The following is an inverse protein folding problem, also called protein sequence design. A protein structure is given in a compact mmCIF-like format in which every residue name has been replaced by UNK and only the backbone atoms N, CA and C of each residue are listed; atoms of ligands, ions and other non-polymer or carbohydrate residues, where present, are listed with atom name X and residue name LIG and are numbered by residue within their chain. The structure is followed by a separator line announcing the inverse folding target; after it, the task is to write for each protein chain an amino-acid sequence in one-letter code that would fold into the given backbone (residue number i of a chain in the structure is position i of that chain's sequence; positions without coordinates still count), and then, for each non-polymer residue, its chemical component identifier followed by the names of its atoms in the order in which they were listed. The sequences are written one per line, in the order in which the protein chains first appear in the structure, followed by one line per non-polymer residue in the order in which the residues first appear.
data_IF_348049983713
#
_entry.id   IF_348049983713
#
_cell.length_a   1.000
_cell.length_b   1.000
_cell.length_c   1.000
_cell.angle_alpha   90.00
_cell.angle_beta   90.00
_cell.angle_gamma   90.00
#
_symmetry.space_group_name_H-M   'P 1'
#
loop_
_entity.id
_entity.type
_entity.pdbx_description
1 polymer ?
#
# COMPACT_ATOMS: atom_id res chain seq x y z
N UNK A 1 13.54 -21.19 -9.32
CA UNK A 1 12.34 -20.83 -9.59
C UNK A 1 12.29 -22.31 -9.81
N UNK A 2 11.89 -23.61 -9.65
CA UNK A 2 11.67 -24.68 -8.87
C UNK A 2 10.90 -24.83 -7.93
N UNK A 3 11.85 -24.28 -7.14
CA UNK A 3 11.43 -23.58 -5.57
C UNK A 3 10.11 -22.85 -5.21
N UNK A 4 10.23 -22.09 -6.03
CA UNK A 4 9.34 -20.80 -5.97
C UNK A 4 7.85 -21.43 -6.70
N UNK A 5 7.80 -22.40 -7.81
CA UNK A 5 6.72 -23.20 -9.07
C UNK A 5 6.23 -23.68 -7.40
N UNK A 6 7.37 -24.55 -6.43
CA UNK A 6 6.56 -25.30 -5.80
C UNK A 6 6.26 -25.05 -4.29
N UNK A 7 6.79 -24.21 -3.86
CA UNK A 7 5.87 -23.15 -2.94
C UNK A 7 4.58 -22.39 -3.03
N UNK A 8 4.84 -22.06 -4.44
CA UNK A 8 2.98 -21.62 -4.80
C UNK A 8 1.96 -22.64 -4.81
N UNK A 9 2.44 -23.97 -5.76
CA UNK A 9 1.55 -24.71 -5.53
C UNK A 9 1.07 -25.42 -4.28
N UNK A 10 2.57 -25.61 -2.95
CA UNK A 10 1.82 -26.22 -1.81
C UNK A 10 1.42 -25.20 -1.12
N UNK A 11 1.00 -23.78 -1.16
CA UNK A 11 0.50 -23.05 -0.46
C UNK A 11 -1.03 -22.40 -1.11
N UNK A 12 -0.90 -23.01 -2.62
CA UNK A 12 -2.40 -22.92 -3.64
C UNK A 12 -2.75 -21.40 -3.51
N UNK A 13 -2.45 -20.91 -4.79
CA UNK A 13 -3.03 -19.74 -5.50
C UNK A 13 -3.83 -19.00 -4.51
N UNK A 14 -5.20 -19.53 -4.65
CA UNK A 14 -6.28 -18.89 -3.75
C UNK A 14 -6.30 -18.65 -2.28
N UNK A 15 -5.46 -19.33 -1.99
CA UNK A 15 -5.33 -19.05 -0.72
C UNK A 15 -4.01 -17.44 -0.44
N UNK A 16 -3.09 -17.79 -1.07
CA UNK A 16 -2.25 -16.36 -1.36
C UNK A 16 -3.26 -15.24 -1.75
N UNK A 17 -4.08 -15.40 -2.72
CA UNK A 17 -4.60 -14.32 -3.08
C UNK A 17 -6.19 -14.13 -2.13
N UNK A 18 -5.93 -14.81 -1.44
CA UNK A 18 -7.12 -14.61 -0.31
C UNK A 18 -6.46 -13.84 0.84
N UNK A 19 -5.16 -14.59 1.68
CA UNK A 19 -4.25 -13.95 2.23
C UNK A 19 -4.15 -12.71 1.77
N UNK A 20 -3.45 -11.92 1.09
CA UNK A 20 -2.99 -10.59 0.12
C UNK A 20 -4.14 -9.86 0.07
N UNK A 21 -5.56 -10.38 -0.30
CA UNK A 21 -6.19 -9.28 -0.28
C UNK A 21 -7.05 -9.09 1.27
N UNK A 22 -7.09 -9.53 1.88
CA UNK A 22 -7.24 -9.48 3.51
C UNK A 22 -6.53 -8.21 4.16
N UNK A 23 -5.47 -8.65 3.95
CA UNK A 23 -3.96 -7.49 4.50
C UNK A 23 -4.38 -6.49 3.69
N UNK A 24 -4.20 -6.47 2.37
CA UNK A 24 -4.79 -4.48 1.45
C UNK A 24 -6.35 -4.09 2.13
N UNK A 25 -7.07 -4.96 2.01
CA UNK A 25 -8.55 -4.27 2.74
C UNK A 25 -8.19 -3.71 3.92
N UNK A 26 -7.69 -4.57 4.98
CA UNK A 26 -7.39 -3.86 6.62
C UNK A 26 -6.63 -2.79 6.12
N UNK A 27 -5.34 -2.53 5.50
CA UNK A 27 -4.68 -1.57 4.88
C UNK A 27 -5.40 -0.18 4.24
N UNK A 28 -5.93 -0.81 3.39
CA UNK A 28 -6.99 0.35 3.06
C UNK A 28 -8.56 1.16 3.83
N UNK A 29 -8.90 0.34 4.28
CA UNK A 29 -9.78 0.59 5.16
C UNK A 29 -9.25 1.55 6.68
N UNK A 30 -7.97 0.86 7.08
CA UNK A 30 -7.25 1.85 7.54
C UNK A 30 -6.89 3.49 7.34
N UNK A 31 -6.23 3.15 5.87
CA UNK A 31 -5.34 4.46 5.90
C UNK A 31 -6.93 5.64 5.69
N UNK A 32 -8.13 4.56 5.14
CA UNK A 32 -9.06 5.65 4.96
C UNK A 32 -9.73 6.56 6.55
N UNK A 33 -9.43 6.20 7.35
CA UNK A 33 -9.49 6.78 8.69
C UNK A 33 -8.29 7.96 8.91
N UNK A 34 -7.23 7.57 8.38
CA UNK A 34 -6.34 8.70 8.78
C UNK A 34 -6.43 10.17 8.03
N UNK A 35 -6.78 10.90 8.79
CA UNK A 35 -6.98 12.36 7.81
C UNK A 35 -6.12 12.54 6.81
N UNK A 36 -6.27 13.10 5.49
CA UNK A 36 -5.36 13.63 4.56
C UNK A 36 -4.30 12.78 3.80
N UNK A 37 -5.32 11.38 4.07
CA UNK A 37 -4.59 10.09 3.51
C UNK A 37 -5.93 9.76 2.44
N UNK A 38 -5.57 9.33 1.26
CA UNK A 38 -6.06 9.03 -0.31
C UNK A 38 -6.14 7.81 -0.30
N UNK A 39 -6.42 6.48 -0.07
CA UNK A 39 -6.11 5.34 -0.41
C UNK A 39 -7.23 4.46 -1.71
N UNK A 40 -6.45 4.46 -3.26
CA UNK A 40 -6.78 3.70 -4.05
C UNK A 40 -7.65 2.54 -3.87
N UNK A 41 -8.32 2.05 -2.99
CA UNK A 41 -8.92 1.00 -3.00
C UNK A 41 -9.92 0.38 -3.95
N UNK A 42 -10.22 -0.61 -4.58
CA UNK A 42 -11.03 -0.94 -5.31
C UNK A 42 -12.30 -1.13 -4.93
N UNK A 43 -13.51 -0.42 -4.88
CA UNK A 43 -15.08 -0.82 -4.52
C UNK A 43 -15.39 -2.09 -4.61
N UNK A 44 -14.46 -2.79 -5.70
CA UNK A 44 -14.97 -4.43 -5.68
C UNK A 44 -14.04 -5.07 -5.21
N UNK A 45 -13.99 -6.05 -3.70
CA UNK A 45 -13.71 -6.75 -3.19
C UNK A 45 -12.61 -7.66 -3.99
N UNK A 46 -13.38 -8.51 -4.99
CA UNK A 46 -13.00 -9.68 -5.93
C UNK A 46 -11.94 -9.10 -7.39
N UNK A 47 -12.10 -7.79 -7.00
CA UNK A 47 -10.99 -7.03 -8.36
C UNK A 47 -9.50 -6.28 -7.59
N UNK A 48 -9.57 -6.71 -6.30
CA UNK A 48 -8.03 -6.22 -5.68
C UNK A 48 -7.40 -7.43 -5.44
N UNK A 49 -5.87 -6.69 -5.81
CA UNK A 49 -4.84 -7.79 -5.93
C UNK A 49 -4.22 -7.05 -4.35
N UNK A 50 -3.07 -7.81 -4.57
CA UNK A 50 -1.96 -7.97 -3.14
C UNK A 50 -1.44 -6.90 -3.54
N UNK A 51 -1.71 -5.07 -3.44
CA UNK A 51 -1.44 -3.90 -3.85
C UNK A 51 -2.13 -2.81 -3.70
N UNK A 52 -1.34 -1.83 -3.11
CA UNK A 52 -2.76 -1.14 -2.61
C UNK A 52 -1.91 0.68 -2.93
N UNK A 53 -2.26 1.32 -3.70
CA UNK A 53 -1.58 2.84 -3.75
C UNK A 53 -2.24 3.51 -3.01
N UNK A 54 -1.53 5.04 -2.05
CA UNK A 54 -2.07 6.00 -1.54
C UNK A 54 -1.31 7.55 -1.57
N UNK A 55 -1.95 8.68 -0.81
CA UNK A 55 -1.20 9.78 -0.98
C UNK A 55 -1.26 10.49 0.43
N UNK A 56 -0.77 11.08 1.07
CA UNK A 56 -0.88 12.43 1.60
C UNK A 56 -0.74 13.21 1.29
N UNK A 57 -1.72 14.40 1.61
CA UNK A 57 -1.83 15.72 0.90
C UNK A 57 -1.00 16.29 1.71
N UNK A 58 0.21 17.50 1.45
CA UNK A 58 1.22 17.93 1.99
C UNK A 58 2.38 17.73 1.58
N UNK A 59 2.56 15.89 1.56
CA UNK A 59 3.73 15.26 1.61
C UNK A 59 3.89 14.95 -0.27
N UNK A 60 4.90 14.72 -0.62
CA UNK A 60 5.10 14.40 -2.25
C UNK A 60 5.10 12.59 -1.81
N UNK A 61 5.27 11.73 -2.25
CA UNK A 61 5.26 10.10 -2.29
C UNK A 61 6.65 9.81 -2.01
N UNK A 62 7.53 10.65 -2.99
CA UNK A 62 8.72 10.03 -2.57
C UNK A 62 9.28 10.81 -0.87
N UNK A 63 8.69 11.18 -0.38
CA UNK A 63 9.17 12.24 0.93
C UNK A 63 8.36 11.56 1.85
N UNK A 64 6.73 11.09 1.41
CA UNK A 64 6.50 9.67 2.47
C UNK A 64 6.77 8.55 2.01
N UNK A 65 7.36 8.31 0.97
CA UNK A 65 8.27 6.48 0.99
C UNK A 65 9.28 6.83 2.10
N UNK A 66 10.46 7.38 1.91
CA UNK A 66 11.54 7.89 3.12
C UNK A 66 11.04 8.22 4.32
N UNK A 67 10.39 8.65 4.88
CA UNK A 67 9.87 8.60 6.43
C UNK A 67 9.46 7.38 6.64
N UNK A 68 8.66 6.19 5.70
CA UNK A 68 7.82 5.20 5.97
C UNK A 68 9.06 4.50 5.95
N UNK A 69 10.07 4.38 4.87
CA UNK A 69 11.57 3.74 5.01
C UNK A 69 12.61 3.93 6.03
N UNK A 70 12.45 4.80 6.77
CA UNK A 70 13.37 5.17 8.14
C UNK A 70 12.39 4.40 9.37
N UNK A 71 11.48 4.13 9.19
CA UNK A 71 10.44 2.96 10.31
C UNK A 71 10.58 1.66 10.17
N UNK A 72 11.56 1.03 9.10
CA UNK A 72 11.38 -0.10 8.58
C UNK A 72 10.05 -0.61 7.27
N UNK A 73 9.87 0.57 6.77
CA UNK A 73 8.90 -0.09 5.54
C UNK A 73 8.92 0.51 4.33
N UNK A 74 9.29 -0.64 3.83
CA UNK A 74 9.51 -1.00 2.14
C UNK A 74 9.26 -0.64 1.07
N UNK A 75 8.84 0.76 1.08
CA UNK A 75 7.54 0.83 -0.34
C UNK A 75 7.73 1.41 -1.55
N UNK A 76 7.20 1.39 -2.52
CA UNK A 76 7.54 2.25 -3.65
C UNK A 76 6.93 4.05 -3.67
N UNK A 77 7.44 4.80 -4.68
CA UNK A 77 6.97 5.84 -4.85
C UNK A 77 6.54 6.12 -6.12
N UNK A 78 6.26 7.36 -6.77
CA UNK A 78 6.20 7.46 -8.24
C UNK A 78 5.22 6.98 -8.83
N UNK A 79 4.97 7.05 -10.40
CA UNK A 79 4.47 6.48 -11.28
C UNK A 79 4.31 5.16 -11.77
N UNK A 80 4.98 4.32 -11.37
CA UNK A 80 5.27 2.89 -11.07
C UNK A 80 5.24 2.42 -12.46
N UNK A 81 5.69 3.08 -13.67
CA UNK A 81 5.48 2.63 -15.23
C UNK A 81 3.78 2.86 -15.74
N UNK A 82 2.89 3.58 -14.87
CA UNK A 82 1.41 3.65 -15.33
C UNK A 82 0.96 4.96 -15.18
N UNK A 83 1.82 6.05 -16.39
CA UNK A 83 1.28 7.50 -16.01
C UNK A 83 0.00 7.72 -16.56
N UNK A 84 -0.53 6.78 -17.29
CA UNK A 84 -2.17 6.96 -18.00
C UNK A 84 -3.19 7.09 -16.68
N UNK A 85 -2.51 5.85 -15.88
CA UNK A 85 -3.36 5.88 -14.62
C UNK A 85 -3.42 6.71 -13.81
N UNK A 86 -2.41 7.42 -13.79
CA UNK A 86 -2.17 8.37 -12.83
C UNK A 86 -2.73 9.58 -13.21
N UNK A 87 -2.91 9.88 -14.74
CA UNK A 87 -3.89 10.90 -15.35
C UNK A 87 -5.03 10.54 -14.93
N UNK A 88 -5.38 9.39 -14.61
CA UNK A 88 -7.03 9.18 -15.11
C UNK A 88 -7.54 9.08 -13.30
N UNK A 89 -6.77 8.99 -12.62
CA UNK A 89 -6.90 9.31 -10.86
C UNK A 89 -6.52 10.73 -10.41
N UNK A 90 -5.69 11.56 -11.17
CA UNK A 90 -5.81 12.49 -10.90
C UNK A 90 -4.05 13.22 -10.06
N UNK A 91 -3.68 11.97 -10.05
CA UNK A 91 -2.35 11.85 -9.34
C UNK A 91 -0.47 12.34 -10.39
N UNK A 92 -1.00 12.62 -11.36
CA UNK A 92 0.13 13.47 -12.37
C UNK A 92 0.18 15.11 -11.57
N UNK A 93 1.85 15.09 -11.59
CA UNK A 93 2.92 14.43 -11.82
C UNK A 93 4.08 13.62 -11.02
N UNK A 94 3.38 13.73 -9.65
CA UNK A 94 4.05 13.39 -9.01
C UNK A 94 3.63 12.10 -8.32
N UNK A 95 2.47 11.00 -8.71
CA UNK A 95 1.92 9.48 -8.26
C UNK A 95 1.74 9.38 -6.73
N UNK A 96 1.98 7.83 -6.97
CA UNK A 96 1.55 7.36 -5.46
C UNK A 96 2.69 6.68 -4.79
N UNK A 97 2.36 6.61 -3.50
CA UNK A 97 3.20 5.51 -2.63
C UNK A 97 2.37 4.27 -2.62
N UNK A 98 3.07 3.50 -3.40
CA UNK A 98 2.54 1.95 -2.96
C UNK A 98 2.97 0.95 -2.13
N UNK A 99 1.95 -0.12 -1.80
CA UNK A 99 2.15 -0.61 -0.61
C UNK A 99 1.97 -2.20 -1.59
N UNK A 100 2.57 -2.81 -1.51
CA UNK A 100 2.46 -4.52 -1.78
C UNK A 100 2.94 -5.47 -0.72
N UNK A 101 2.22 -6.35 -0.78
CA UNK A 101 1.93 -7.60 0.18
C UNK A 101 1.90 -8.98 -0.69
N UNK A 102 2.24 -9.93 0.11
CA UNK A 102 2.53 -11.26 -0.17
C UNK A 102 2.40 -12.17 0.76
N UNK A 103 2.38 -13.27 0.64
CA UNK A 103 2.28 -14.72 1.18
C UNK A 103 2.99 -14.68 2.50
N UNK A 104 4.08 -13.69 2.53
CA UNK A 104 5.13 -13.98 3.92
C UNK A 104 4.63 -12.94 4.78
N UNK A 105 3.43 -11.99 4.63
CA UNK A 105 3.53 -10.61 4.99
C UNK A 105 2.42 -11.23 6.08
N UNK A 106 2.53 -10.48 7.38
CA UNK A 106 1.62 -10.52 8.33
C UNK A 106 0.54 -9.77 9.21
N UNK A 107 -0.29 -9.46 9.47
CA UNK A 107 -1.81 -8.38 10.26
C UNK A 107 -0.99 -7.40 10.90
N UNK A 108 0.03 -8.14 11.95
CA UNK A 108 0.64 -7.34 12.56
C UNK A 108 1.78 -5.88 12.10
N UNK A 109 1.87 -6.96 10.75
CA UNK A 109 2.65 -5.77 9.83
C UNK A 109 2.31 -4.60 9.56
N UNK A 110 0.61 -4.19 8.90
CA UNK A 110 0.05 -4.04 8.73
C UNK A 110 -0.43 -2.96 9.40
N UNK A 111 -0.69 -3.42 11.06
CA UNK A 111 -1.17 -2.71 12.12
C UNK A 111 -0.33 -1.67 12.82
N UNK A 112 1.41 -2.03 12.36
CA UNK A 112 2.49 -1.41 12.73
C UNK A 112 3.02 -0.16 11.72
N UNK A 113 2.34 -0.88 10.28
CA UNK A 113 2.11 0.25 9.22
C UNK A 113 1.39 1.39 9.08
N UNK A 114 0.29 0.83 9.88
CA UNK A 114 -0.84 2.19 9.91
C UNK A 114 -0.66 2.92 11.43
N UNK A 115 0.00 2.40 12.26
CA UNK A 115 0.14 3.38 13.46
C UNK A 115 1.44 4.12 12.98
N UNK A 116 2.10 3.68 12.33
CA UNK A 116 3.48 4.77 12.01
C UNK A 116 3.21 5.90 10.84
N UNK A 117 2.00 5.40 9.78
CA UNK A 117 1.57 6.36 9.26
C UNK A 117 1.01 7.51 10.20
N UNK A 118 -0.05 7.08 10.64
CA UNK A 118 -0.64 7.72 11.40
C UNK A 118 -0.30 8.58 12.41
N UNK A 119 1.15 8.18 13.09
CA UNK A 119 2.29 9.23 13.83
C UNK A 119 2.68 10.42 12.41
N UNK A 120 3.14 9.99 11.07
CA UNK A 120 3.10 10.74 9.96
C UNK A 120 2.26 12.01 10.03
N UNK A 121 1.17 11.21 9.70
CA UNK A 121 -0.11 12.17 9.67
C UNK A 121 0.40 13.06 10.68
N UNK A 122 0.09 12.90 12.38
CA UNK A 122 0.07 13.94 13.09
C UNK A 122 1.04 15.38 13.19
N UNK A 123 2.15 14.95 12.54
CA UNK A 123 3.20 16.06 12.90
C UNK A 123 3.14 16.97 11.84
N UNK A 124 2.66 16.27 10.34
CA UNK A 124 2.35 17.15 8.84
C UNK A 124 0.99 17.79 9.40
N UNK A 125 0.57 17.64 10.16
CA UNK A 125 -1.22 18.36 10.59
C UNK A 125 -0.52 19.83 10.99
N UNK A 126 0.75 20.02 11.75
CA UNK A 126 1.00 21.27 12.20
C UNK A 126 1.61 22.27 11.51
N UNK A 127 1.47 22.29 10.06
CA UNK A 127 1.55 23.11 9.48
C UNK A 127 0.69 24.03 8.80
#
# INVERSE_FOLDING_TARGET
LEAGISFVRAQRQERILHHSRALIRKAGEGLQRIPRVHAFLSPNAGAQAGVLSFCMEGLSPEALAELLSARGFALRAGLHCAPFAHKTVGTLPEGTVRLSVSAFNRESEIDQFLTSLHAIAARHTKN
#
